data_IF_476592264870
#
_entry.id   IF_476592264870
#
_cell.length_a   1.000
_cell.length_b   1.000
_cell.length_c   1.000
_cell.angle_alpha   90.00
_cell.angle_beta   90.00
_cell.angle_gamma   90.00
#
_symmetry.space_group_name_H-M   'P 1'
#
loop_
_entity.id
_entity.type
_entity.pdbx_description
1 polymer ?
#
# COMPACT_ATOMS: atom_id res chain seq x y z
N UNK A 1 1.64 47.59 8.67
CA UNK A 1 2.46 46.50 9.05
C UNK A 1 2.25 45.09 9.34
N UNK A 2 2.54 44.25 8.69
CA UNK A 2 2.73 42.86 8.48
C UNK A 2 3.55 42.20 9.63
N UNK A 3 3.10 42.22 11.03
CA UNK A 3 3.97 41.05 11.77
C UNK A 3 4.18 40.21 11.02
N UNK A 4 5.35 39.46 10.59
CA UNK A 4 5.65 38.40 9.87
C UNK A 4 6.12 37.56 11.17
N UNK A 5 4.86 35.99 11.12
CA UNK A 5 4.87 35.57 11.67
C UNK A 5 6.40 34.34 11.54
N UNK A 6 7.01 34.39 12.78
CA UNK A 6 7.91 33.83 13.00
C UNK A 6 8.02 32.37 12.63
N UNK A 7 8.70 31.80 11.74
CA UNK A 7 8.67 30.38 11.54
C UNK A 7 9.18 29.38 12.80
N UNK A 8 8.48 28.46 13.46
CA UNK A 8 9.21 27.41 14.36
C UNK A 8 9.87 26.79 13.92
N UNK A 9 11.05 26.69 14.37
CA UNK A 9 12.21 25.89 13.81
C UNK A 9 12.68 24.52 14.94
N UNK A 10 13.15 23.61 14.03
CA UNK A 10 13.49 22.12 15.05
C UNK A 10 14.00 22.40 16.16
N UNK A 11 15.19 23.55 16.31
CA UNK A 11 15.99 23.87 17.57
C UNK A 11 14.83 24.71 18.22
N UNK A 12 13.68 25.09 18.18
CA UNK A 12 13.33 26.18 19.39
C UNK A 12 12.07 24.95 20.26
N UNK A 13 12.15 23.77 19.21
CA UNK A 13 11.14 22.51 19.97
C UNK A 13 12.66 22.01 20.60
N UNK A 14 13.84 21.62 20.54
CA UNK A 14 14.79 21.15 21.00
C UNK A 14 15.28 21.48 22.52
N UNK A 15 14.92 22.86 22.16
CA UNK A 15 15.63 23.89 23.31
C UNK A 15 14.62 23.60 24.65
N UNK A 16 13.42 23.31 24.58
CA UNK A 16 11.98 23.36 25.20
C UNK A 16 11.57 21.56 25.94
N UNK A 17 12.00 20.50 25.02
CA UNK A 17 11.64 19.23 25.12
C UNK A 17 12.42 18.47 24.93
N UNK A 18 13.11 16.82 25.29
CA UNK A 18 13.72 16.04 24.93
C UNK A 18 13.13 15.06 23.88
N UNK A 19 13.57 14.75 22.69
CA UNK A 19 12.79 13.92 21.88
C UNK A 19 12.31 12.62 22.56
N UNK A 20 12.90 12.40 23.88
CA UNK A 20 12.50 11.44 24.52
C UNK A 20 11.02 11.53 25.33
N UNK A 21 10.71 12.47 25.58
CA UNK A 21 9.47 13.33 25.96
C UNK A 21 8.54 13.13 24.81
N UNK A 22 9.17 13.81 23.65
CA UNK A 22 7.83 13.39 22.47
C UNK A 22 7.94 11.71 22.46
N UNK A 23 8.93 11.11 21.95
CA UNK A 23 8.62 9.73 22.10
C UNK A 23 7.15 9.53 23.33
N UNK A 24 7.54 9.91 24.54
CA UNK A 24 6.53 9.28 25.22
C UNK A 24 5.00 9.81 25.44
N UNK A 25 4.80 11.25 25.33
CA UNK A 25 3.81 11.91 24.92
C UNK A 25 3.08 11.21 23.85
N UNK A 26 3.52 11.16 22.29
CA UNK A 26 2.55 11.01 20.97
C UNK A 26 3.14 9.56 20.93
N UNK A 27 4.07 9.24 21.21
CA UNK A 27 3.97 7.06 20.63
C UNK A 27 3.80 6.32 22.21
N UNK A 28 3.03 7.22 23.63
CA UNK A 28 3.15 6.15 24.43
C UNK A 28 4.40 5.44 25.02
N UNK A 29 5.07 5.37 24.88
CA UNK A 29 6.70 4.87 24.52
C UNK A 29 7.91 5.36 25.46
N UNK A 30 8.75 4.42 26.43
CA UNK A 30 9.89 4.88 26.84
C UNK A 30 11.45 4.71 25.70
N UNK A 31 12.21 5.41 25.59
CA UNK A 31 13.34 5.12 24.99
C UNK A 31 14.38 4.34 25.65
N UNK A 32 15.29 3.39 25.26
CA UNK A 32 14.93 2.18 24.02
C UNK A 32 13.17 1.57 24.52
N UNK A 33 12.92 0.99 23.28
CA UNK A 33 11.43 0.35 23.26
C UNK A 33 11.18 -0.43 22.42
N UNK A 34 10.55 -1.43 22.22
CA UNK A 34 9.71 -2.40 21.01
C UNK A 34 8.38 -2.12 21.53
N UNK A 35 7.75 -1.79 20.38
CA UNK A 35 6.10 -1.28 20.53
C UNK A 35 5.22 -2.18 18.84
N UNK A 36 3.94 -1.93 19.38
CA UNK A 36 3.18 -2.17 17.92
C UNK A 36 3.56 -0.98 17.41
N UNK A 37 3.36 -1.20 16.41
CA UNK A 37 3.22 -0.06 15.14
C UNK A 37 2.55 1.05 15.71
N UNK A 38 2.77 2.12 15.39
CA UNK A 38 1.63 3.34 15.56
C UNK A 38 0.75 3.36 14.13
N UNK A 39 1.49 2.81 13.58
CA UNK A 39 0.98 3.62 12.27
C UNK A 39 0.25 2.71 11.40
N UNK A 40 -0.15 1.66 11.82
CA UNK A 40 -0.76 -0.06 11.43
C UNK A 40 -0.86 -0.67 12.98
N UNK A 41 -2.15 -1.47 12.56
CA UNK A 41 -2.14 -2.50 13.39
C UNK A 41 -1.16 -3.44 13.25
N UNK A 42 -0.51 -4.12 14.79
CA UNK A 42 0.29 -4.80 14.67
C UNK A 42 0.17 -6.04 15.56
N UNK A 43 -0.49 -6.95 15.50
CA UNK A 43 -0.50 -8.37 16.51
C UNK A 43 0.59 -8.14 17.38
N UNK A 44 2.13 -8.10 16.98
CA UNK A 44 3.50 -7.99 17.80
C UNK A 44 4.09 -6.77 17.49
N UNK A 45 4.97 -6.64 18.62
CA UNK A 45 5.75 -5.81 18.77
C UNK A 45 6.59 -4.88 17.65
N UNK A 46 6.67 -4.65 16.84
CA UNK A 46 7.77 -4.51 15.57
C UNK A 46 8.40 -3.19 15.27
N UNK A 47 7.84 -2.17 15.58
CA UNK A 47 8.24 -0.83 15.83
C UNK A 47 9.41 -0.27 17.03
N UNK A 48 10.23 -0.19 16.99
CA UNK A 48 11.72 0.09 17.77
C UNK A 48 11.98 1.24 17.98
N UNK A 49 11.96 2.00 19.09
CA UNK A 49 12.57 3.25 19.25
C UNK A 49 14.07 3.38 20.28
N UNK A 50 14.96 3.89 19.40
CA UNK A 50 16.13 3.99 19.95
C UNK A 50 16.68 5.05 20.23
N UNK A 51 18.07 4.87 21.00
CA UNK A 51 19.23 6.54 20.42
C UNK A 51 20.28 5.95 19.49
N UNK A 52 20.64 7.29 18.80
CA UNK A 52 21.70 7.13 17.64
C UNK A 52 23.22 7.49 18.60
N UNK A 53 24.00 7.32 18.14
CA UNK A 53 25.19 7.93 18.92
C UNK A 53 25.88 9.68 19.04
N UNK A 54 24.59 10.09 18.94
CA UNK A 54 24.23 11.65 19.27
C UNK A 54 23.41 12.03 20.27
N UNK A 55 22.70 10.88 20.66
CA UNK A 55 21.53 10.79 21.48
C UNK A 55 19.98 11.41 20.79
N UNK A 56 20.15 11.51 19.72
CA UNK A 56 18.52 11.36 19.19
C UNK A 56 17.88 10.42 19.19
N UNK A 57 16.35 10.44 19.07
CA UNK A 57 15.81 9.68 19.40
C UNK A 57 15.23 9.29 17.50
N UNK A 58 15.71 7.29 17.54
CA UNK A 58 15.06 6.82 15.88
C UNK A 58 14.42 6.03 16.31
N UNK A 59 13.36 5.70 14.91
CA UNK A 59 12.85 4.22 14.70
C UNK A 59 13.51 3.27 13.81
N UNK A 60 12.79 1.92 14.05
CA UNK A 60 13.06 1.34 13.14
C UNK A 60 11.57 0.27 13.13
N UNK A 61 10.66 0.55 12.23
CA UNK A 61 9.69 -1.05 11.67
C UNK A 61 10.11 -1.47 10.98
N UNK A 62 10.31 -2.86 11.77
CA UNK A 62 10.80 -3.80 11.33
C UNK A 62 10.29 -4.88 10.34
N UNK A 63 8.78 -4.63 10.35
CA UNK A 63 8.13 -5.13 9.39
C UNK A 63 7.59 -4.54 7.97
N UNK A 64 7.98 -3.07 7.88
CA UNK A 64 8.01 -2.31 6.61
C UNK A 64 9.37 -2.06 6.40
N UNK A 65 10.36 -2.50 7.50
CA UNK A 65 11.85 -1.54 7.05
C UNK A 65 12.09 -0.23 7.07
N UNK A 66 11.27 0.50 7.56
CA UNK A 66 10.84 1.61 7.64
C UNK A 66 11.80 2.30 8.60
N UNK A 67 12.57 3.77 8.56
CA UNK A 67 13.06 4.39 9.44
C UNK A 67 13.26 5.72 9.20
N UNK A 68 13.12 6.30 10.41
CA UNK A 68 13.22 7.75 10.90
C UNK A 68 14.13 8.09 12.17
N UNK A 69 13.98 9.81 11.80
CA UNK A 69 14.11 10.38 13.47
C UNK A 69 12.32 10.22 14.23
N UNK A 70 12.49 10.83 15.29
CA UNK A 70 10.91 10.77 16.06
C UNK A 70 9.99 12.08 15.31
N UNK A 71 10.81 12.89 14.58
CA UNK A 71 9.62 13.73 13.67
C UNK A 71 9.73 13.01 12.94
N UNK A 72 10.05 12.46 11.69
CA UNK A 72 9.50 11.62 10.88
C UNK A 72 8.42 10.68 11.17
N UNK A 73 8.46 10.46 12.35
CA UNK A 73 7.73 9.26 13.19
C UNK A 73 5.85 10.41 13.63
N UNK A 74 6.43 11.61 13.85
CA UNK A 74 5.20 12.37 14.51
C UNK A 74 4.73 13.11 13.17
N UNK A 75 5.35 13.20 12.23
CA UNK A 75 4.71 13.87 10.69
C UNK A 75 3.97 12.82 10.07
N UNK A 76 4.21 11.54 10.04
CA UNK A 76 3.88 10.51 9.53
C UNK A 76 2.19 10.19 10.86
N UNK A 77 2.34 10.24 11.84
CA UNK A 77 1.57 10.14 12.78
C UNK A 77 0.42 10.82 12.91
N UNK A 78 0.51 12.16 12.52
CA UNK A 78 -0.29 13.06 12.31
C UNK A 78 -0.81 13.57 10.92
N UNK A 79 -0.11 12.87 9.95
CA UNK A 79 -0.17 13.17 8.49
C UNK A 79 -0.20 14.22 8.12
N UNK A 80 0.48 15.33 8.35
CA UNK A 80 1.15 16.48 8.41
C UNK A 80 2.43 16.75 7.82
N UNK A 81 2.58 18.00 7.21
CA UNK A 81 3.91 18.71 6.95
C UNK A 81 5.00 18.85 7.81
N UNK A 82 6.50 18.64 7.63
CA UNK A 82 7.56 19.32 8.75
C UNK A 82 7.25 20.56 9.14
N UNK A 83 6.38 21.49 8.45
CA UNK A 83 6.37 22.48 8.82
C UNK A 83 5.18 22.93 10.09
N UNK A 84 4.30 21.99 9.71
CA UNK A 84 3.04 21.89 10.24
C UNK A 84 3.02 21.02 11.89
N UNK A 85 3.84 19.77 11.37
CA UNK A 85 4.55 19.05 12.46
C UNK A 85 5.49 20.02 13.87
N UNK A 86 6.33 20.38 12.87
CA UNK A 86 7.10 21.81 14.51
C UNK A 86 5.60 22.21 14.85
N UNK A 87 4.89 23.45 14.28
CA UNK A 87 3.90 24.05 14.75
C UNK A 87 3.10 23.79 16.07
N UNK A 88 2.57 22.74 15.40
CA UNK A 88 1.95 21.49 16.06
C UNK A 88 2.31 20.89 17.80
N UNK A 89 3.89 20.43 17.61
CA UNK A 89 4.41 20.27 18.51
C UNK A 89 4.97 21.65 19.65
N UNK A 90 5.59 22.63 18.51
CA UNK A 90 5.70 23.74 19.19
C UNK A 90 4.72 24.08 20.42
N UNK A 91 3.63 23.96 19.85
CA UNK A 91 2.29 24.81 20.54
C UNK A 91 1.61 23.82 21.77
N UNK A 92 1.79 22.55 21.80
CA UNK A 92 1.80 22.02 22.77
C UNK A 92 2.75 21.52 23.45
N UNK A 93 3.89 22.04 23.33
CA UNK A 93 5.37 22.26 24.38
C UNK A 93 5.46 23.56 25.43
N UNK A 94 4.58 24.52 24.48
CA UNK A 94 4.19 25.90 24.93
C UNK A 94 2.88 25.79 25.87
N UNK A 95 2.14 25.33 25.12
CA UNK A 95 0.71 25.06 26.65
C UNK A 95 0.88 24.02 27.50
N UNK A 96 2.27 23.71 27.97
CA UNK A 96 2.31 22.88 29.14
C UNK A 96 1.86 21.76 28.51
N UNK A 97 1.77 20.95 27.92
CA UNK A 97 1.22 19.69 27.43
C UNK A 97 1.86 18.28 27.50
N UNK A 98 3.73 18.82 27.03
CA UNK A 98 4.61 18.48 27.51
C UNK A 98 5.49 18.27 28.37
N UNK A 99 6.05 18.27 29.16
CA UNK A 99 6.40 18.36 30.50
C UNK A 99 8.13 17.77 29.96
N UNK A 100 9.02 18.85 30.39
CA UNK A 100 10.29 19.33 30.12
C UNK A 100 11.07 17.49 31.05
N UNK A 101 10.54 17.32 31.96
CA UNK A 101 11.01 16.22 33.19
C UNK A 101 10.41 14.55 32.65
N UNK A 102 10.07 14.56 31.79
CA UNK A 102 9.35 13.05 31.68
C UNK A 102 8.68 12.58 33.14
N UNK A 103 8.01 12.94 33.61
CA UNK A 103 7.17 12.62 34.66
C UNK A 103 6.05 13.78 34.61
N UNK A 104 4.67 12.87 34.85
CA UNK A 104 3.75 13.63 34.99
C UNK A 104 2.64 14.65 34.57
N UNK A 105 1.94 15.05 34.03
CA UNK A 105 0.42 14.27 34.18
C UNK A 105 -0.44 14.10 32.74
N UNK A 106 -1.22 12.99 32.67
CA UNK A 106 -1.93 12.08 32.37
C UNK A 106 -2.94 12.87 32.13
N UNK A 107 -3.40 13.62 30.78
CA UNK A 107 -4.40 13.64 30.00
C UNK A 107 -4.27 12.80 29.56
N UNK A 108 -4.49 11.23 29.71
CA UNK A 108 -4.93 10.68 28.72
C UNK A 108 -5.80 11.42 27.81
N UNK A 109 -5.47 11.73 26.96
CA UNK A 109 -6.06 11.63 25.60
C UNK A 109 -6.54 10.37 25.22
N UNK A 110 -7.60 9.81 25.91
CA UNK A 110 -7.95 8.72 25.17
C UNK A 110 -8.21 8.82 23.59
N UNK A 111 -7.17 8.27 22.97
CA UNK A 111 -7.74 8.01 21.48
C UNK A 111 -8.54 7.15 21.73
N UNK A 112 -9.82 7.66 21.98
CA UNK A 112 -10.85 6.90 21.50
C UNK A 112 -10.48 6.10 20.16
N UNK A 113 -10.07 4.94 20.00
CA UNK A 113 -10.57 4.21 19.06
C UNK A 113 -12.24 4.73 18.35
N UNK A 114 -12.00 5.98 18.10
CA UNK A 114 -12.77 6.16 16.58
C UNK A 114 -12.89 5.16 15.88
N UNK A 115 -13.34 3.84 15.91
CA UNK A 115 -13.59 3.51 14.90
C UNK A 115 -13.42 4.43 13.42
N UNK A 116 -12.03 4.75 13.30
CA UNK A 116 -11.62 4.93 12.07
C UNK A 116 -12.26 4.39 10.61
N UNK A 117 -13.67 4.95 10.46
CA UNK A 117 -14.65 5.21 9.45
C UNK A 117 -13.30 6.30 8.37
N UNK A 118 -12.71 5.15 8.51
CA UNK A 118 -11.43 5.81 7.19
C UNK A 118 -12.09 6.51 5.57
N UNK A 119 -13.24 7.20 5.43
CA UNK A 119 -14.20 7.18 4.16
C UNK A 119 -12.65 8.02 3.50
N UNK A 120 -12.02 7.61 3.24
CA UNK A 120 -11.07 8.35 2.33
C UNK A 120 -11.52 7.85 0.99
N UNK A 121 -11.71 9.20 0.74
CA UNK A 121 -12.23 9.20 -1.00
C UNK A 121 -11.06 9.89 -1.96
N UNK A 122 -10.98 8.58 -3.36
CA UNK A 122 -10.11 9.10 -4.19
C UNK A 122 -11.15 9.45 -5.11
N UNK A 123 -10.99 10.60 -5.79
CA UNK A 123 -11.37 11.29 -6.80
C UNK A 123 -10.22 11.41 -8.53
N UNK A 124 -10.68 11.34 -9.53
CA UNK A 124 -9.30 11.38 -10.06
C UNK A 124 -9.50 11.82 -11.53
N UNK A 125 -8.23 12.47 -11.86
CA UNK A 125 -8.50 13.38 -13.11
C UNK A 125 -7.81 12.43 -14.25
N UNK A 126 -8.62 11.67 -15.08
CA UNK A 126 -8.44 11.32 -16.34
C UNK A 126 -7.57 12.33 -17.21
N UNK A 127 -6.45 11.72 -18.16
CA UNK A 127 -6.30 11.83 -19.32
C UNK A 127 -5.85 11.18 -20.38
N UNK A 128 -5.72 11.49 -21.85
CA UNK A 128 -5.08 10.51 -22.66
C UNK A 128 -4.27 10.00 -22.95
N UNK A 129 -4.39 8.39 -23.05
CA UNK A 129 -3.19 7.72 -23.33
C UNK A 129 -1.95 8.00 -24.11
N UNK A 130 -0.72 8.47 -23.72
CA UNK A 130 0.44 8.96 -24.62
C UNK A 130 1.04 7.75 -24.70
N UNK A 131 2.02 8.05 -25.79
CA UNK A 131 2.78 7.44 -26.65
C UNK A 131 4.09 6.63 -25.46
N UNK A 132 4.24 6.65 -24.34
CA UNK A 132 5.15 6.33 -22.91
C UNK A 132 4.15 5.31 -22.27
N UNK A 133 2.83 6.18 -21.74
CA UNK A 133 1.87 4.68 -21.29
C UNK A 133 1.99 3.22 -22.51
N UNK A 134 1.59 3.41 -23.98
CA UNK A 134 1.59 2.16 -24.15
C UNK A 134 2.66 1.68 -24.33
N UNK A 135 3.72 2.38 -24.69
CA UNK A 135 5.18 1.72 -24.37
C UNK A 135 5.56 0.50 -23.05
N UNK A 136 5.19 1.39 -22.15
CA UNK A 136 5.11 0.87 -20.41
C UNK A 136 4.49 -0.39 -20.29
N UNK A 137 3.27 -0.49 -20.72
CA UNK A 137 2.11 -1.25 -20.66
C UNK A 137 2.44 -2.26 -21.77
N UNK A 138 2.93 -2.04 -22.84
CA UNK A 138 3.23 -3.22 -23.88
C UNK A 138 4.51 -4.10 -23.41
N UNK A 139 5.33 -3.47 -22.83
CA UNK A 139 6.70 -4.42 -22.22
C UNK A 139 6.30 -5.38 -21.24
N UNK A 140 4.92 -5.48 -20.79
CA UNK A 140 4.29 -6.72 -20.26
C UNK A 140 3.06 -6.94 -21.45
N UNK A 141 2.99 -6.92 -22.17
CA UNK A 141 2.15 -7.75 -23.14
C UNK A 141 0.83 -7.30 -23.10
N UNK A 142 0.48 -6.28 -22.66
CA UNK A 142 -1.00 -5.05 -22.33
C UNK A 142 -0.74 -4.23 -23.24
N UNK A 143 -2.12 -4.07 -24.21
CA UNK A 143 -2.50 -3.21 -24.99
C UNK A 143 -3.19 -2.46 -24.18
N UNK A 144 -3.97 -1.42 -24.91
CA UNK A 144 -4.79 -0.09 -24.35
C UNK A 144 -6.40 -0.79 -24.41
N UNK A 145 -6.71 -1.85 -25.03
CA UNK A 145 -8.11 -2.14 -25.31
C UNK A 145 -8.58 -2.87 -23.81
N UNK A 146 -7.12 -3.57 -23.43
CA UNK A 146 -6.92 -4.60 -22.06
C UNK A 146 -6.98 -3.95 -20.94
N UNK A 147 -6.67 -2.30 -21.06
CA UNK A 147 -6.65 -1.49 -20.12
C UNK A 147 -8.29 -1.03 -19.35
N UNK A 148 -8.52 -0.50 -21.04
CA UNK A 148 -9.74 -0.01 -21.06
C UNK A 148 -10.53 -0.94 -20.13
N UNK A 149 -10.79 -2.56 -20.83
CA UNK A 149 -11.42 -3.49 -20.35
C UNK A 149 -11.47 -3.28 -18.58
N UNK A 150 -10.28 -3.57 -17.78
CA UNK A 150 -9.96 -3.22 -17.02
C UNK A 150 -10.52 -2.18 -15.88
N UNK A 151 -10.58 -1.48 -16.52
CA UNK A 151 -10.88 0.20 -15.90
C UNK A 151 -9.51 1.00 -15.15
N UNK A 152 -8.42 0.95 -16.26
CA UNK A 152 -7.13 1.15 -15.96
C UNK A 152 -7.37 2.68 -16.70
N UNK A 153 -6.88 3.88 -16.02
CA UNK A 153 -6.82 5.05 -16.33
C UNK A 153 -5.65 5.86 -16.16
N UNK A 154 -5.03 6.15 -17.26
CA UNK A 154 -3.56 7.44 -16.77
C UNK A 154 -4.43 8.34 -15.91
N UNK A 155 -4.05 9.12 -15.31
CA UNK A 155 -4.67 10.33 -15.26
C UNK A 155 -2.76 11.29 -14.34
N UNK A 156 -3.66 12.30 -14.16
CA UNK A 156 -2.36 13.80 -14.25
C UNK A 156 -2.67 14.15 -12.54
N UNK A 157 -4.10 13.79 -12.26
CA UNK A 157 -3.71 14.18 -10.88
C UNK A 157 -4.96 13.25 -10.18
N UNK A 158 -4.72 13.43 -8.78
CA UNK A 158 -5.29 12.79 -7.77
C UNK A 158 -6.09 13.50 -6.39
N UNK A 159 -7.58 13.73 -6.06
CA UNK A 159 -7.93 14.18 -5.32
C UNK A 159 -8.23 12.90 -4.15
N UNK A 160 -7.54 13.30 -2.77
CA UNK A 160 -7.68 12.59 -1.87
C UNK A 160 -8.41 13.31 -0.25
N UNK A 161 -9.63 12.52 -0.36
CA UNK A 161 -10.70 13.63 0.46
C UNK A 161 -10.73 12.75 1.62
N UNK A 162 -10.08 13.33 2.49
CA UNK A 162 -9.81 12.96 3.98
C UNK A 162 -10.57 13.71 5.34
N UNK A 163 -11.46 13.15 5.96
CA UNK A 163 -12.48 13.85 6.87
C UNK A 163 -12.84 15.93 6.44
N UNK A 164 -13.43 15.34 5.21
CA UNK A 164 -13.85 16.58 4.40
C UNK A 164 -12.89 17.53 4.03
N UNK A 165 -11.58 17.49 3.96
CA UNK A 165 -10.63 18.17 3.63
C UNK A 165 -10.09 17.09 2.36
N UNK A 166 -10.15 18.35 1.22
CA UNK A 166 -9.35 17.52 0.13
C UNK A 166 -8.32 18.01 -0.46
N UNK A 167 -7.41 17.26 -0.74
CA UNK A 167 -5.77 17.39 -1.08
C UNK A 167 -6.01 16.66 -2.76
N UNK A 168 -5.39 17.94 -3.46
CA UNK A 168 -4.96 18.46 -4.37
C UNK A 168 -3.52 17.15 -4.88
N UNK A 169 -3.08 16.42 -5.47
CA UNK A 169 -1.91 15.59 -5.70
C UNK A 169 -1.31 15.09 -7.05
N UNK A 170 -1.02 16.09 -7.49
CA UNK A 170 -0.47 16.12 -8.85
C UNK A 170 0.50 14.49 -8.98
N UNK A 171 -0.01 13.65 -10.00
CA UNK A 171 1.17 12.45 -10.08
C UNK A 171 1.63 12.38 -11.06
N UNK A 172 2.67 11.17 -10.92
CA UNK A 172 3.90 11.34 -11.65
C UNK A 172 3.60 11.10 -13.35
N UNK A 173 4.34 11.07 -13.94
CA UNK A 173 4.43 10.88 -15.89
C UNK A 173 3.75 9.84 -15.94
N UNK A 174 4.53 8.87 -15.25
CA UNK A 174 3.69 7.44 -15.10
C UNK A 174 2.55 7.00 -14.11
N UNK A 175 1.74 7.16 -13.68
CA UNK A 175 0.56 7.47 -12.84
C UNK A 175 -0.91 6.86 -13.36
N UNK A 176 -1.43 5.52 -13.31
CA UNK A 176 -2.59 5.15 -13.53
C UNK A 176 -3.29 4.83 -12.29
N UNK A 177 -4.95 5.12 -12.67
CA UNK A 177 -5.72 4.57 -11.47
C UNK A 177 -6.60 3.55 -11.54
N UNK A 178 -6.51 2.06 -11.02
CA UNK A 178 -7.08 1.08 -11.12
C UNK A 178 -8.45 1.21 -10.16
N UNK A 179 -9.61 0.88 -11.25
CA UNK A 179 -10.91 1.85 -10.34
C UNK A 179 -11.87 -0.06 -10.27
N UNK A 180 -12.70 -0.31 -9.25
CA UNK A 180 -13.05 -1.25 -9.30
C UNK A 180 -14.20 -0.76 -8.53
N UNK A 181 -15.60 -1.40 -8.95
CA UNK A 181 -16.38 -1.01 -8.87
C UNK A 181 -17.81 -2.32 -7.87
N UNK A 182 -17.96 -2.31 -6.68
CA UNK A 182 -18.92 -3.53 -5.94
C UNK A 182 -19.93 -2.55 -5.27
N UNK A 183 -21.03 -3.52 -5.10
CA UNK A 183 -22.11 -3.61 -4.46
C UNK A 183 -22.45 -1.43 -4.29
N UNK A 184 -22.13 -0.90 -5.26
CA UNK A 184 -22.55 0.78 -5.48
C UNK A 184 -21.30 1.31 -5.12
N UNK A 185 -19.89 0.39 -4.16
CA UNK A 185 -18.97 1.09 -3.41
C UNK A 185 -17.86 1.31 -5.14
N UNK A 186 -17.12 2.71 -5.05
CA UNK A 186 -16.34 3.02 -5.85
C UNK A 186 -15.10 2.68 -5.31
N UNK A 187 -13.95 1.79 -5.70
CA UNK A 187 -12.33 1.68 -4.97
C UNK A 187 -11.69 2.24 -6.21
N UNK A 188 -10.58 3.30 -5.95
CA UNK A 188 -9.64 3.24 -7.04
C UNK A 188 -8.28 3.22 -6.05
N UNK A 189 -7.00 3.12 -6.75
CA UNK A 189 -5.76 2.79 -6.51
C UNK A 189 -5.09 3.34 -7.37
N UNK A 190 -3.98 4.15 -6.35
CA UNK A 190 -3.63 4.68 -8.24
C UNK A 190 -1.80 4.05 -7.65
N UNK A 191 -1.64 3.50 -9.23
CA UNK A 191 -0.43 3.10 -9.06
C UNK A 191 1.16 4.13 -9.85
N UNK A 192 1.63 4.21 -9.40
CA UNK A 192 2.93 5.76 -10.13
C UNK A 192 4.58 4.07 -9.75
N UNK A 193 4.49 3.59 -11.12
CA UNK A 193 6.06 2.48 -10.65
C UNK A 193 6.86 3.04 -10.56
N UNK A 194 7.18 4.18 -10.64
CA UNK A 194 8.60 4.95 -10.73
C UNK A 194 8.43 5.98 -9.10
N UNK A 195 7.27 6.66 -8.44
CA UNK A 195 7.08 6.78 -7.15
C UNK A 195 8.12 6.18 -6.34
N UNK A 196 9.44 6.55 -5.12
CA UNK A 196 9.71 6.02 -4.39
C UNK A 196 8.80 6.19 -3.31
N UNK A 197 7.76 6.85 -2.98
CA UNK A 197 7.32 7.27 -1.34
C UNK A 197 5.83 7.12 -1.89
N UNK A 198 5.33 7.11 -2.64
CA UNK A 198 3.40 7.11 -3.01
C UNK A 198 3.46 6.24 -3.88
N UNK A 199 3.78 4.88 -3.91
CA UNK A 199 3.62 4.47 -4.99
C UNK A 199 2.17 3.90 -5.29
N UNK A 200 1.39 3.44 -4.50
CA UNK A 200 0.16 3.00 -3.99
C UNK A 200 -0.87 3.77 -3.46
N UNK A 201 -1.07 5.19 -3.59
CA UNK A 201 -2.40 5.96 -3.10
C UNK A 201 -3.71 4.67 -3.41
N UNK A 202 -4.15 4.16 -2.09
CA UNK A 202 -5.62 3.27 -2.16
C UNK A 202 -6.73 4.14 -1.44
N UNK A 203 -8.38 3.93 -1.60
CA UNK A 203 -9.30 4.21 -0.79
C UNK A 203 -9.87 2.68 -0.59
N UNK A 204 -9.38 1.41 -0.54
CA UNK A 204 -9.99 0.18 -0.54
C UNK A 204 -8.88 -0.11 1.12
N UNK A 205 -9.36 0.74 2.49
CA UNK A 205 -9.19 0.08 4.04
C UNK A 205 -9.33 -0.79 4.36
N UNK A 206 -10.40 -1.69 3.64
CA UNK A 206 -11.02 -2.92 4.31
C UNK A 206 -10.56 -4.29 4.28
N UNK A 207 -9.77 -3.99 2.75
CA UNK A 207 -9.36 -4.74 2.14
C UNK A 207 -10.10 -6.19 1.18
N UNK A 208 -11.21 -5.49 1.30
CA UNK A 208 -12.49 -6.23 0.69
C UNK A 208 -12.23 -6.08 -0.47
N UNK A 209 -12.17 -5.47 -1.21
CA UNK A 209 -12.43 -5.01 -2.98
C UNK A 209 -11.16 -5.92 -3.58
N UNK A 210 -10.89 -6.81 -4.12
CA UNK A 210 -10.53 -7.54 -5.31
C UNK A 210 -10.72 -6.95 -6.31
N UNK A 211 -9.30 -7.16 -7.31
CA UNK A 211 -9.44 -6.17 -8.39
C UNK A 211 -9.78 -6.99 -9.13
N UNK A 212 -10.24 -6.64 -10.69
CA UNK A 212 -10.78 -7.77 -11.96
C UNK A 212 -11.79 -8.50 -11.39
N UNK A 213 -12.63 -8.55 -10.05
CA UNK A 213 -13.62 -9.18 -10.06
C UNK A 213 -14.61 -9.32 -10.63
N UNK A 214 -15.36 -8.01 -11.08
CA UNK A 214 -16.13 -7.66 -12.46
C UNK A 214 -16.32 -7.84 -13.60
N UNK A 215 -14.56 -8.31 -13.95
CA UNK A 215 -14.56 -8.50 -15.07
C UNK A 215 -14.36 -10.10 -15.91
N UNK A 216 -14.08 -10.99 -14.58
CA UNK A 216 -14.31 -12.63 -14.50
C UNK A 216 -15.14 -13.03 -14.95
N UNK A 217 -15.41 -14.15 -16.04
CA UNK A 217 -16.39 -15.27 -16.08
C UNK A 217 -17.27 -15.53 -15.20
N UNK A 218 -18.53 -15.57 -15.06
CA UNK A 218 -19.39 -16.27 -14.53
C UNK A 218 -19.05 -17.68 -14.27
N UNK A 219 -18.46 -18.57 -15.14
CA UNK A 219 -17.69 -20.04 -14.83
C UNK A 219 -17.12 -20.03 -15.56
N UNK A 220 -15.87 -21.17 -15.27
CA UNK A 220 -14.60 -21.36 -15.82
C UNK A 220 -14.01 -22.21 -15.18
N UNK A 221 -12.97 -23.09 -16.17
CA UNK A 221 -11.93 -24.17 -15.68
C UNK A 221 -11.14 -23.45 -14.09
N UNK A 222 -10.39 -22.32 -15.02
CA UNK A 222 -9.21 -22.13 -14.02
C UNK A 222 -9.21 -20.43 -13.62
N UNK A 223 -8.94 -19.89 -12.86
CA UNK A 223 -8.89 -18.64 -12.17
C UNK A 223 -7.92 -18.46 -11.56
N UNK A 224 -6.55 -17.50 -11.87
CA UNK A 224 -5.25 -16.94 -10.94
C UNK A 224 -5.81 -15.97 -10.27
N UNK A 225 -5.31 -16.09 -8.87
CA UNK A 225 -5.25 -14.64 -7.77
C UNK A 225 -3.51 -14.72 -8.22
N UNK A 226 -3.39 -13.31 -8.41
CA UNK A 226 -2.60 -12.45 -8.80
C UNK A 226 -2.30 -11.34 -7.21
N UNK A 227 -0.55 -11.19 -7.23
CA UNK A 227 -0.40 -10.09 -6.13
C UNK A 227 -0.89 -8.50 -6.45
N UNK A 228 -0.85 -8.49 -7.85
CA UNK A 228 -1.25 -6.77 -8.40
C UNK A 228 -2.20 -6.90 -9.92
N UNK A 229 -2.67 -5.68 -10.33
CA UNK A 229 -3.74 -5.64 -11.32
C UNK A 229 -2.36 -6.12 -12.64
N UNK A 230 -0.99 -5.41 -12.30
CA UNK A 230 -0.63 -5.47 -13.57
C UNK A 230 0.16 -6.72 -13.85
N UNK A 231 0.04 -7.95 -13.02
CA UNK A 231 0.52 -9.48 -12.83
C UNK A 231 -0.75 -9.92 -13.61
N UNK A 232 -1.86 -9.66 -12.84
CA UNK A 232 -3.46 -10.30 -13.45
C UNK A 232 -3.66 -10.12 -15.06
N UNK A 233 -3.07 -8.95 -15.13
CA UNK A 233 -3.48 -8.25 -16.31
C UNK A 233 -1.99 -8.96 -17.44
N UNK A 234 -0.91 -9.12 -17.33
CA UNK A 234 -0.35 -9.64 -18.28
C UNK A 234 -0.57 -11.32 -18.30
N UNK A 235 -0.74 -11.84 -17.38
CA UNK A 235 -1.17 -13.15 -16.76
C UNK A 235 -2.61 -13.53 -18.54
N UNK A 236 -3.78 -12.42 -18.01
CA UNK A 236 -4.95 -12.84 -18.68
C UNK A 236 -4.96 -12.19 -20.07
N UNK A 237 -4.04 -11.17 -20.59
CA UNK A 237 -4.17 -10.64 -21.43
C UNK A 237 -3.36 -11.66 -22.53
N UNK A 238 -2.50 -12.05 -22.01
CA UNK A 238 -1.40 -12.99 -22.99
C UNK A 238 -1.80 -14.79 -22.95
N UNK A 239 -2.16 -14.94 -21.90
CA UNK A 239 -2.50 -16.35 -21.81
C UNK A 239 -4.42 -16.71 -22.06
N UNK A 240 -5.07 -15.51 -21.98
CA UNK A 240 -6.26 -15.84 -21.51
C UNK A 240 -7.26 -16.33 -20.54
N UNK A 241 -6.35 -16.97 -19.59
CA UNK A 241 -6.90 -17.55 -18.23
C UNK A 241 -6.98 -16.14 -17.63
N UNK A 242 -8.36 -16.10 -17.22
CA UNK A 242 -8.92 -15.27 -16.44
C UNK A 242 -7.96 -14.86 -14.96
N UNK A 243 -7.67 -13.54 -14.65
CA UNK A 243 -7.43 -13.18 -13.25
C UNK A 243 -8.00 -12.00 -12.34
N UNK A 244 -7.75 -12.25 -11.02
CA UNK A 244 -8.09 -11.46 -10.16
C UNK A 244 -6.82 -10.64 -9.07
N UNK A 245 -6.80 -9.93 -8.85
CA UNK A 245 -5.69 -9.24 -8.10
C UNK A 245 -6.12 -8.83 -6.33
N UNK A 246 -4.94 -9.24 -5.58
CA UNK A 246 -5.18 -8.91 -3.76
C UNK A 246 -4.87 -7.56 -4.52
N UNK A 247 -5.34 -6.49 -3.28
CA UNK A 247 -4.77 -5.32 -3.11
C UNK A 247 -3.93 -5.32 -2.40
N UNK A 248 -3.03 -6.09 -1.79
CA UNK A 248 -1.30 -5.83 -1.94
C UNK A 248 -1.31 -7.38 -1.00
N UNK A 249 -0.16 -7.85 -0.82
CA UNK A 249 0.45 -8.82 0.21
C UNK A 249 -0.08 -8.82 1.53
N UNK A 250 -0.68 -9.80 2.14
CA UNK A 250 -0.86 -9.82 3.73
C UNK A 250 -2.14 -9.19 3.61
N UNK A 251 -3.25 -9.28 2.45
CA UNK A 251 -4.83 -9.26 2.56
C UNK A 251 -5.77 -10.24 2.78
N UNK A 252 -6.31 -10.59 3.63
CA UNK A 252 -6.72 -11.98 3.39
C UNK A 252 -7.93 -11.84 2.66
N UNK A 253 -8.54 -12.97 1.91
CA UNK A 253 -10.13 -13.08 1.21
C UNK A 253 -10.29 -13.52 1.91
N UNK A 254 -11.95 -12.83 1.44
CA UNK A 254 -13.13 -13.36 2.50
C UNK A 254 -13.25 -14.66 2.34
N UNK A 255 -14.24 -15.14 3.22
CA UNK A 255 -14.73 -16.92 3.23
C UNK A 255 -15.80 -16.28 1.71
N UNK A 256 -16.69 -15.48 1.62
CA UNK A 256 -17.50 -14.94 0.46
C UNK A 256 -16.95 -15.70 -0.73
N UNK A 257 -15.91 -14.42 -0.89
CA UNK A 257 -15.01 -14.85 -2.15
C UNK A 257 -14.47 -15.88 -2.06
N UNK A 258 -13.88 -16.51 -1.16
CA UNK A 258 -13.38 -18.08 -1.58
C UNK A 258 -14.47 -18.65 -1.39
N UNK A 259 -16.05 -18.69 -1.20
CA UNK A 259 -16.70 -19.70 -1.59
C UNK A 259 -17.23 -19.35 -2.90
N UNK A 260 -17.31 -18.18 -3.23
CA UNK A 260 -17.82 -17.61 -4.87
C UNK A 260 -16.85 -18.21 -6.00
N UNK A 261 -15.44 -17.75 -6.01
CA UNK A 261 -14.55 -18.51 -6.54
C UNK A 261 -14.45 -19.92 -6.70
N UNK A 262 -14.40 -20.61 -5.77
CA UNK A 262 -14.89 -22.31 -6.08
C UNK A 262 -16.10 -22.63 -6.17
N UNK A 263 -17.47 -21.64 -6.52
CA UNK A 263 -18.44 -21.83 -7.14
C UNK A 263 -18.70 -21.31 -8.81
N UNK A 264 -17.91 -20.81 -8.94
CA UNK A 264 -17.72 -20.26 -10.67
C UNK A 264 -16.31 -21.25 -11.32
N UNK A 265 -15.61 -21.76 -10.50
CA UNK A 265 -14.20 -22.19 -11.84
C UNK A 265 -14.17 -23.18 -10.69
N UNK A 266 -13.44 -24.73 -11.69
CA UNK A 266 -13.40 -25.79 -11.27
C UNK A 266 -12.12 -25.63 -10.32
N UNK A 267 -10.90 -24.72 -10.88
CA UNK A 267 -9.86 -25.10 -9.89
C UNK A 267 -9.48 -23.36 -9.74
N UNK A 268 -9.35 -22.91 -8.77
CA UNK A 268 -8.65 -21.44 -8.55
C UNK A 268 -7.16 -21.62 -7.96
N UNK A 269 -6.10 -21.00 -8.79
CA UNK A 269 -4.84 -20.80 -8.72
C UNK A 269 -4.41 -19.59 -7.68
N UNK A 270 -3.34 -19.74 -7.08
CA UNK A 270 -2.11 -18.44 -6.13
C UNK A 270 -1.36 -18.36 -7.15
N UNK A 271 -1.07 -17.10 -7.91
CA UNK A 271 0.13 -16.80 -8.42
C UNK A 271 0.79 -15.77 -7.76
N UNK A 272 1.37 -15.64 -6.87
CA UNK A 272 2.22 -14.18 -6.59
C UNK A 272 3.61 -14.12 -6.54
N UNK A 273 4.28 -13.26 -5.96
CA UNK A 273 5.72 -13.14 -6.11
C UNK A 273 6.45 -14.41 -5.30
N UNK A 274 7.49 -14.07 -6.39
CA UNK A 274 8.39 -15.16 -5.77
C UNK A 274 9.86 -14.79 -4.86
N UNK A 275 9.25 -13.73 -4.05
CA UNK A 275 10.70 -13.33 -3.23
C UNK A 275 9.73 -13.73 -2.04
N UNK A 276 10.41 -14.14 -0.57
CA UNK A 276 10.32 -14.56 0.52
C UNK A 276 8.55 -14.18 1.43
N UNK A 277 8.58 -13.21 1.24
CA UNK A 277 7.35 -12.67 2.06
C UNK A 277 5.75 -12.96 0.76
N UNK A 278 6.24 -13.23 -0.53
CA UNK A 278 5.54 -13.55 -1.42
C UNK A 278 5.12 -15.14 -1.33
N UNK A 279 6.28 -15.80 -0.97
CA UNK A 279 6.01 -17.24 -0.71
C UNK A 279 5.40 -17.52 0.34
N UNK A 280 5.70 -16.84 1.78
CA UNK A 280 5.21 -16.96 2.94
C UNK A 280 3.68 -17.13 2.75
N UNK A 281 3.24 -15.98 2.36
CA UNK A 281 1.80 -15.52 2.01
C UNK A 281 1.01 -16.24 1.38
N UNK A 282 1.67 -16.64 -0.03
CA UNK A 282 0.84 -17.89 -0.89
C UNK A 282 0.84 -18.88 -0.10
N UNK A 283 1.52 -19.57 0.44
CA UNK A 283 1.65 -20.81 1.23
C UNK A 283 0.57 -20.75 2.45
N UNK A 284 0.15 -19.23 2.89
CA UNK A 284 -0.71 -19.02 4.00
C UNK A 284 -1.90 -19.09 3.87
N UNK A 285 -1.76 -18.23 2.53
CA UNK A 285 -3.49 -18.08 1.81
C UNK A 285 -3.93 -19.57 0.93
N UNK A 286 -2.99 -20.41 0.67
CA UNK A 286 -3.12 -21.79 0.03
C UNK A 286 -3.88 -22.40 1.32
N UNK A 287 -3.44 -22.73 2.67
CA UNK A 287 -4.06 -23.08 3.76
C UNK A 287 -4.81 -22.78 4.16
N UNK A 288 -5.40 -21.55 3.85
CA UNK A 288 -6.60 -20.58 4.21
C UNK A 288 -7.65 -21.03 3.04
N UNK A 289 -7.84 -21.09 2.09
CA UNK A 289 -8.46 -21.06 1.71
C UNK A 289 -8.85 -22.60 0.37
N UNK A 290 -7.55 -23.45 0.63
CA UNK A 290 -7.58 -24.93 -0.02
C UNK A 290 -7.50 -24.46 -1.41
N UNK A 291 -7.15 -23.15 -1.76
CA UNK A 291 -6.87 -23.43 -3.41
C UNK A 291 -5.17 -23.63 -3.98
N UNK A 292 -4.90 -23.95 -4.87
CA UNK A 292 -3.72 -24.49 -5.40
C UNK A 292 -2.85 -23.33 -5.13
N UNK A 293 -1.49 -23.22 -4.55
CA UNK A 293 -0.55 -22.64 -4.54
C UNK A 293 0.25 -22.87 -5.76
N UNK A 294 0.67 -22.07 -6.39
CA UNK A 294 1.74 -22.27 -7.87
C UNK A 294 3.00 -21.15 -7.73
N UNK A 295 3.83 -22.23 -8.01
CA UNK A 295 4.70 -20.81 -8.01
C UNK A 295 5.53 -21.31 -9.49
N UNK A 296 5.91 -19.77 -9.58
CA UNK A 296 6.97 -19.33 -11.28
C UNK A 296 8.31 -20.17 -11.13
N UNK A 297 7.99 -20.63 -12.69
CA UNK A 297 9.56 -20.99 -12.98
C UNK A 297 10.90 -19.51 -12.15
N UNK A 298 11.76 -19.86 -11.80
CA UNK A 298 12.86 -19.22 -11.59
C UNK A 298 13.54 -18.75 -12.65
N UNK A 299 13.59 -17.66 -12.74
CA UNK A 299 14.12 -16.35 -13.27
C UNK A 299 15.40 -15.56 -12.84
N UNK A 300 16.04 -14.76 -13.28
CA UNK A 300 16.75 -14.08 -12.46
C UNK A 300 16.26 -12.69 -13.09
N UNK A 301 16.55 -11.68 -12.33
CA UNK A 301 16.16 -10.56 -12.19
C UNK A 301 14.66 -9.68 -11.79
N UNK A 302 13.78 -10.74 -11.89
CA UNK A 302 12.70 -9.93 -11.01
C UNK A 302 12.17 -11.45 -10.38
N UNK A 303 10.17 -10.95 -9.41
CA UNK A 303 9.58 -11.53 -8.96
C UNK A 303 8.37 -12.35 -9.00
N UNK A 304 7.70 -11.22 -10.12
CA UNK A 304 6.47 -11.56 -10.54
C UNK A 304 6.12 -11.77 -12.15
N UNK A 305 4.75 -12.06 -12.09
CA UNK A 305 4.58 -12.92 -13.28
C UNK A 305 4.70 -11.59 -14.54
N UNK A 306 4.85 -10.64 -14.21
CA UNK A 306 5.05 -9.08 -15.49
C UNK A 306 6.69 -9.36 -15.49
N UNK A 307 7.36 -9.68 -14.33
CA UNK A 307 8.85 -9.06 -14.43
C UNK A 307 9.28 -10.48 -15.28
N UNK A 308 8.62 -11.81 -15.24
CA UNK A 308 9.06 -13.08 -15.91
C UNK A 308 8.93 -12.83 -17.76
N UNK A 309 7.12 -12.23 -17.49
CA UNK A 309 7.39 -11.65 -19.14
C UNK A 309 8.53 -10.87 -19.75
N UNK A 310 8.91 -9.55 -18.89
CA UNK A 310 9.70 -8.86 -19.55
C UNK A 310 11.16 -9.61 -19.45
N UNK A 311 11.67 -10.39 -18.83
CA UNK A 311 12.54 -11.65 -18.74
C UNK A 311 13.25 -12.78 -20.13
N UNK A 312 11.94 -12.93 -19.76
CA UNK A 312 11.87 -14.05 -21.24
C UNK A 312 11.67 -12.98 -22.96
N UNK A 313 11.09 -12.06 -22.69
CA UNK A 313 10.85 -11.01 -24.52
C UNK A 313 10.64 -11.84 -25.35
N UNK A 314 9.44 -12.82 -25.06
CA UNK A 314 9.26 -14.03 -25.89
C UNK A 314 8.34 -14.19 -25.72
N UNK A 315 6.60 -13.17 -26.33
CA UNK A 315 5.38 -13.87 -25.95
C UNK A 315 5.20 -14.92 -26.31
N UNK A 316 5.42 -15.68 -27.30
CA UNK A 316 5.06 -17.06 -27.25
C UNK A 316 5.44 -18.67 -25.83
N UNK A 317 6.60 -18.49 -25.95
CA UNK A 317 7.59 -18.63 -24.90
C UNK A 317 6.89 -18.26 -23.53
N UNK A 318 6.55 -17.27 -23.18
CA UNK A 318 6.21 -17.15 -21.55
C UNK A 318 4.31 -17.52 -21.45
N UNK A 319 3.98 -17.51 -23.18
CA UNK A 319 2.12 -18.41 -22.90
C UNK A 319 2.65 -19.51 -23.19
N UNK A 320 3.54 -20.11 -23.94
CA UNK A 320 3.53 -21.95 -23.01
C UNK A 320 3.92 -22.40 -21.77
N UNK A 321 5.29 -21.43 -21.32
CA UNK A 321 5.61 -21.22 -19.95
C UNK A 321 4.52 -21.58 -18.80
N UNK A 322 3.79 -20.75 -19.21
CA UNK A 322 2.96 -20.19 -18.16
C UNK A 322 1.30 -21.23 -17.87
N UNK A 323 0.94 -21.55 -19.41
CA UNK A 323 0.22 -22.70 -19.66
C UNK A 323 0.26 -23.97 -19.30
N UNK A 324 1.63 -24.60 -19.08
CA UNK A 324 2.39 -25.66 -19.21
C UNK A 324 2.30 -25.77 -17.28
N UNK A 325 2.61 -24.68 -16.60
CA UNK A 325 2.69 -24.25 -15.05
C UNK A 325 0.93 -24.57 -14.73
N UNK A 326 0.08 -23.85 -15.54
CA UNK A 326 -1.21 -23.87 -14.78
C UNK A 326 -1.99 -25.58 -15.41
N UNK A 327 -1.68 -26.02 -16.11
CA UNK A 327 -2.20 -27.44 -16.60
C UNK A 327 -1.07 -28.67 -16.29
N UNK A 328 -0.34 -28.23 -15.67
CA UNK A 328 0.70 -29.31 -15.34
C UNK A 328 0.53 -29.93 -13.77
N UNK A 329 -0.93 -28.87 -13.20
CA UNK A 329 -1.21 -29.29 -12.18
C UNK A 329 -2.63 -30.29 -12.07
#
# INVERSE_FOLDING_TARGET
MFAGKSSVCLNDIRARVSEEALAFYYLEAAVPSLINSPFRRDDKPSFSLYFNSEGNVLYKDFATDEKGTIYHALMRLFNMSFNDMLQTVYNDVVNGKISSNGTQFGVKRSYSSHERTNDIKIDICIRKWMPWDVEYWSSFGINTDWLDYADVYPITHYFLTKNNETSVIRAEKYAYAYVERKEGKITVKVYQPYCPMYKWPANNNDGTTIALWSKIPQQGDVVCVCSSVKDALCLWSNTGVPAVALQGEGYPMSNHAVNDLKSRFKRVLIMLDNDIPGLEYSTKLARATGFTNVILPFFSGGKDISDYYKAINNRQRFIKDILNVIHGL
#
